data_IF_507117899725
#
_entry.id   IF_507117899725
#
_cell.length_a   1.000
_cell.length_b   1.000
_cell.length_c   1.000
_cell.angle_alpha   90.00
_cell.angle_beta   90.00
_cell.angle_gamma   90.00
#
_symmetry.space_group_name_H-M   'P 1'
#
loop_
_entity.id
_entity.type
_entity.pdbx_description
1 polymer ?
#
# COMPACT_ATOMS: atom_id res chain seq x y z
N UNK A 1 -3.81 -12.65 54.32
CA UNK A 1 -3.69 -12.71 52.95
C UNK A 1 -3.87 -11.47 52.43
N UNK A 2 -2.73 -10.40 52.29
CA UNK A 2 -1.70 -9.95 50.98
C UNK A 2 -2.91 -9.61 49.82
N UNK A 3 -2.71 -8.06 50.49
CA UNK A 3 -1.91 -7.37 49.74
C UNK A 3 -1.69 -6.98 48.09
N UNK A 4 -2.29 -6.62 46.94
CA UNK A 4 -1.75 -5.73 46.65
C UNK A 4 -1.46 -5.04 46.52
N UNK A 5 0.24 -4.10 46.88
CA UNK A 5 0.21 -2.69 46.99
C UNK A 5 1.25 -2.47 45.22
N UNK A 6 0.52 -1.62 44.66
CA UNK A 6 1.58 -1.07 43.46
C UNK A 6 2.00 0.02 43.48
N UNK A 7 3.39 0.06 44.13
CA UNK A 7 4.03 1.11 43.81
C UNK A 7 5.28 0.73 42.63
N UNK A 8 5.16 1.93 42.56
CA UNK A 8 5.63 2.47 40.51
C UNK A 8 7.27 1.59 40.55
N UNK A 9 7.28 2.08 39.11
CA UNK A 9 9.21 2.64 39.15
C UNK A 9 9.08 2.91 37.31
N UNK A 10 9.23 4.10 37.39
CA UNK A 10 10.28 5.03 36.54
C UNK A 10 10.64 3.90 35.20
N UNK A 11 9.92 3.83 33.97
CA UNK A 11 10.35 3.69 32.69
C UNK A 11 11.71 4.86 32.33
N UNK A 12 13.31 4.96 33.27
CA UNK A 12 14.04 5.48 32.22
C UNK A 12 13.92 5.90 31.27
N UNK A 13 15.05 6.45 30.65
CA UNK A 13 15.46 6.62 29.43
C UNK A 13 16.46 5.72 29.14
N UNK A 14 15.88 5.05 28.13
CA UNK A 14 17.56 4.14 27.40
C UNK A 14 16.81 4.57 25.88
N UNK A 15 17.61 5.60 25.30
CA UNK A 15 18.44 5.82 24.02
C UNK A 15 19.56 4.80 24.08
N UNK A 16 19.10 3.59 23.43
CA UNK A 16 20.23 2.44 23.37
C UNK A 16 20.33 2.63 21.66
N UNK A 17 21.26 3.31 20.80
CA UNK A 17 21.80 3.19 19.63
C UNK A 17 22.08 2.09 18.95
N UNK A 18 20.67 1.20 18.27
CA UNK A 18 21.31 0.94 17.17
C UNK A 18 21.28 1.30 15.90
N UNK A 19 22.38 1.76 15.47
CA UNK A 19 22.84 2.45 14.18
C UNK A 19 22.99 1.24 13.72
N UNK A 20 22.27 0.55 12.95
CA UNK A 20 22.30 -0.44 11.95
C UNK A 20 21.88 -0.10 11.05
N UNK A 21 22.79 -0.40 9.42
CA UNK A 21 22.33 0.65 8.14
C UNK A 21 21.34 0.12 7.60
N UNK A 22 20.24 0.99 8.20
CA UNK A 22 18.88 1.30 6.89
C UNK A 22 19.30 2.72 6.06
N UNK A 23 20.27 2.41 5.23
CA UNK A 23 20.11 3.01 3.84
C UNK A 23 18.65 3.57 3.71
N UNK A 24 19.20 5.02 3.54
CA UNK A 24 17.47 5.50 2.87
C UNK A 24 16.78 4.47 2.65
N UNK A 25 15.27 4.42 3.25
CA UNK A 25 14.22 3.70 2.94
C UNK A 25 13.96 3.90 1.63
N UNK A 26 13.96 2.86 0.71
CA UNK A 26 13.66 3.22 -0.62
C UNK A 26 11.98 3.94 -1.05
N UNK A 27 12.05 5.30 -1.26
CA UNK A 27 10.66 5.75 -1.78
C UNK A 27 10.52 5.21 -3.07
N UNK A 28 9.21 5.26 -3.41
CA UNK A 28 8.35 4.69 -4.80
C UNK A 28 8.33 5.80 -5.40
N UNK A 29 8.90 6.24 -6.76
CA UNK A 29 8.20 7.27 -7.05
C UNK A 29 6.70 7.02 -7.54
N UNK A 30 6.26 7.96 -8.24
CA UNK A 30 4.78 7.86 -8.94
C UNK A 30 4.89 7.26 -10.22
N UNK A 31 5.85 7.94 -10.87
CA UNK A 31 6.50 7.13 -12.24
C UNK A 31 6.50 5.42 -11.97
N UNK A 32 6.93 4.70 -11.02
CA UNK A 32 7.75 3.41 -10.30
C UNK A 32 5.84 2.82 -10.23
N UNK A 33 5.26 3.24 -9.26
CA UNK A 33 4.24 3.21 -8.81
C UNK A 33 2.94 3.18 -9.68
N UNK A 34 2.83 3.86 -11.02
CA UNK A 34 2.09 3.91 -11.91
C UNK A 34 2.39 2.46 -12.90
N UNK A 35 3.68 1.87 -13.33
CA UNK A 35 4.57 0.91 -13.95
C UNK A 35 3.79 -0.12 -13.21
N UNK A 36 4.13 -0.48 -11.74
CA UNK A 36 3.87 -1.43 -11.11
C UNK A 36 1.78 -1.63 -10.89
N UNK A 37 1.18 -0.60 -10.87
CA UNK A 37 -0.28 -1.14 -11.02
C UNK A 37 -0.81 -1.56 -12.06
N UNK A 38 0.04 -1.02 -13.27
CA UNK A 38 0.38 -1.52 -15.07
C UNK A 38 0.44 -3.09 -15.04
N UNK A 39 1.84 -3.78 -14.41
CA UNK A 39 2.14 -4.45 -14.44
C UNK A 39 1.40 -5.75 -13.98
N UNK A 40 0.85 -5.63 -12.73
CA UNK A 40 -0.35 -6.15 -11.41
C UNK A 40 -1.78 -6.65 -12.74
N UNK A 41 -1.83 -5.62 -13.47
CA UNK A 41 -2.84 -5.50 -14.31
C UNK A 41 -2.61 -6.37 -15.27
N UNK A 42 -1.63 -6.01 -16.22
CA UNK A 42 -1.36 -7.23 -17.06
C UNK A 42 -1.07 -8.46 -16.74
N UNK A 43 -0.31 -8.85 -15.31
CA UNK A 43 -0.65 -10.69 -14.79
C UNK A 43 -2.06 -10.75 -14.83
N UNK A 44 -2.81 -10.21 -14.32
CA UNK A 44 -4.15 -10.40 -14.23
C UNK A 44 -4.90 -10.50 -15.61
N UNK A 45 -4.55 -9.59 -16.55
CA UNK A 45 -4.81 -10.41 -17.93
C UNK A 45 -4.44 -11.54 -18.38
N UNK A 46 -2.78 -12.12 -18.26
CA UNK A 46 -2.38 -13.01 -18.62
C UNK A 46 -2.77 -14.47 -17.57
N UNK A 47 -3.44 -13.96 -17.20
CA UNK A 47 -4.30 -15.27 -16.11
C UNK A 47 -3.06 -15.72 -15.54
N UNK A 48 -2.36 -15.51 -14.68
CA UNK A 48 -1.31 -15.27 -13.54
C UNK A 48 -2.25 -15.40 -12.11
N UNK A 49 -3.23 -14.92 -12.41
CA UNK A 49 -4.73 -14.67 -11.10
C UNK A 49 -4.84 -15.96 -11.77
N UNK A 50 -4.74 -16.84 -10.16
CA UNK A 50 -5.86 -18.07 -10.03
C UNK A 50 -6.89 -18.11 -8.75
N UNK A 51 -7.74 -18.35 -8.85
CA UNK A 51 -8.72 -18.22 -7.67
C UNK A 51 -8.81 -18.43 -6.59
N UNK A 52 -7.34 -18.84 -5.88
CA UNK A 52 -6.58 -18.89 -4.45
C UNK A 52 -5.37 -17.44 -4.74
N UNK A 53 -5.55 -16.80 -5.60
CA UNK A 53 -4.39 -15.45 -5.72
C UNK A 53 -3.85 -15.51 -6.54
N UNK A 54 -2.56 -14.90 -6.61
CA UNK A 54 -1.38 -15.07 -7.87
C UNK A 54 -0.38 -16.67 -8.17
N UNK A 55 -0.46 -17.17 -9.21
CA UNK A 55 0.28 -17.97 -8.93
C UNK A 55 1.63 -17.91 -8.23
N UNK A 56 2.54 -18.56 -7.83
CA UNK A 56 4.00 -18.84 -7.40
C UNK A 56 4.78 -18.15 -8.52
N UNK A 57 6.03 -17.71 -8.02
CA UNK A 57 6.86 -16.56 -8.59
C UNK A 57 6.14 -15.54 -9.43
N UNK A 58 5.10 -14.82 -9.35
CA UNK A 58 4.22 -14.10 -9.91
C UNK A 58 5.25 -12.65 -9.18
N UNK A 59 5.62 -12.63 -7.97
CA UNK A 59 6.44 -11.44 -7.84
C UNK A 59 8.14 -10.77 -8.53
N UNK A 60 8.37 -12.35 -8.91
CA UNK A 60 9.62 -12.43 -9.82
C UNK A 60 9.02 -12.17 -11.05
N UNK A 61 8.11 -12.10 -11.73
CA UNK A 61 7.43 -11.96 -12.87
C UNK A 61 7.20 -10.20 -13.27
N UNK A 62 6.70 -9.62 -12.04
CA UNK A 62 6.94 -8.45 -11.71
C UNK A 62 7.95 -7.72 -11.61
N UNK A 63 8.98 -8.19 -10.90
CA UNK A 63 10.46 -7.67 -10.55
C UNK A 63 10.93 -7.22 -12.31
N UNK A 64 10.68 -8.62 -12.56
CA UNK A 64 11.61 -8.42 -14.24
C UNK A 64 11.08 -7.31 -15.34
N UNK A 65 9.26 -7.10 -14.97
CA UNK A 65 9.18 -6.33 -15.75
C UNK A 65 9.34 -5.50 -15.04
N UNK A 66 9.32 -4.31 -13.91
CA UNK A 66 10.02 -3.50 -13.42
C UNK A 66 11.43 -3.06 -13.49
N UNK A 67 12.31 -4.17 -13.58
CA UNK A 67 13.44 -3.88 -14.23
C UNK A 67 13.48 -3.59 -15.87
N UNK A 68 12.81 -4.41 -16.56
CA UNK A 68 12.54 -4.20 -17.74
C UNK A 68 12.41 -2.60 -18.42
N UNK A 69 11.29 -1.65 -17.30
CA UNK A 69 11.10 -1.00 -17.70
C UNK A 69 12.26 0.45 -16.69
N UNK A 70 12.55 0.07 -15.42
CA UNK A 70 13.56 0.34 -14.86
C UNK A 70 15.24 -0.08 -14.47
N UNK A 71 16.23 -0.21 -15.28
CA UNK A 71 16.77 -1.16 -15.32
C UNK A 71 17.96 -0.59 -14.52
N UNK A 72 17.68 0.17 -14.03
CA UNK A 72 19.01 1.01 -12.57
C UNK A 72 18.08 0.89 -11.65
N UNK A 73 16.64 1.02 -11.38
CA UNK A 73 16.37 0.54 -10.15
C UNK A 73 16.79 -0.71 -8.92
N UNK A 74 16.79 -0.74 -7.73
CA UNK A 74 17.14 -1.48 -7.17
C UNK A 74 16.04 -2.57 -6.67
N UNK A 75 15.05 -2.27 -7.70
CA UNK A 75 13.53 -2.76 -7.06
C UNK A 75 13.75 -4.39 -7.09
N UNK A 76 14.04 -5.00 -5.90
CA UNK A 76 13.79 -6.33 -5.49
C UNK A 76 12.47 -6.94 -4.79
N UNK A 77 11.82 -8.18 -5.58
CA UNK A 77 10.53 -9.37 -5.52
C UNK A 77 10.51 -9.23 -3.93
N UNK A 78 11.07 -9.60 -3.85
CA UNK A 78 11.21 -10.61 -1.89
C UNK A 78 10.71 -9.44 -1.13
N UNK A 79 11.86 -8.06 -1.32
CA UNK A 79 12.11 -7.05 -0.75
C UNK A 79 11.24 -6.00 -0.61
N UNK A 80 10.82 -5.37 -2.01
CA UNK A 80 10.03 -4.21 -2.35
C UNK A 80 8.85 -4.42 -2.88
N UNK A 81 8.84 -5.28 -3.67
CA UNK A 81 7.11 -5.67 -3.99
C UNK A 81 6.37 -6.39 -3.71
N UNK A 82 7.00 -6.86 -2.81
CA UNK A 82 6.16 -7.81 -1.57
C UNK A 82 5.36 -6.65 -0.38
N UNK A 83 6.60 -6.03 -0.15
CA UNK A 83 5.61 -5.00 1.09
C UNK A 83 5.10 -3.99 0.19
N UNK A 84 5.45 -3.32 -1.28
CA UNK A 84 4.71 -2.70 -1.74
C UNK A 84 3.17 -3.31 -2.02
N UNK A 85 2.91 -4.00 -2.02
CA UNK A 85 1.80 -4.88 -2.36
C UNK A 85 1.04 -5.35 -0.95
N UNK A 86 1.52 -5.48 0.30
CA UNK A 86 0.36 -5.81 1.47
C UNK A 86 0.38 -4.18 1.72
N UNK A 87 0.94 -3.00 1.32
CA UNK A 87 0.67 -1.79 1.55
C UNK A 87 -0.63 -1.39 0.88
N UNK A 88 -0.37 -1.79 -0.72
CA UNK A 88 -1.62 -0.79 -1.16
C UNK A 88 -2.53 -2.05 -1.38
N UNK A 89 -2.81 -3.26 -0.69
CA UNK A 89 -4.09 -4.38 -0.08
C UNK A 89 -4.34 -3.65 0.94
N UNK A 90 -3.72 -2.70 2.09
CA UNK A 90 -4.15 -2.60 3.14
C UNK A 90 -5.12 -1.18 3.02
N UNK A 91 -4.44 -0.33 2.06
CA UNK A 91 -4.67 0.54 1.87
C UNK A 91 -6.03 1.07 0.89
N UNK A 92 -6.28 -0.42 -0.17
CA UNK A 92 -7.68 -0.72 -0.51
C UNK A 92 -9.00 -1.00 0.35
N UNK A 93 -8.07 -1.97 0.93
CA UNK A 93 -9.44 -2.51 2.04
C UNK A 93 -10.11 -1.17 3.16
N UNK A 94 -9.48 -0.16 3.43
CA UNK A 94 -9.40 0.86 4.22
C UNK A 94 -10.27 1.46 3.58
N UNK A 95 -9.94 2.10 1.87
CA UNK A 95 -10.73 2.64 1.00
C UNK A 95 -11.99 2.46 0.98
N UNK A 96 -12.48 1.09 0.46
CA UNK A 96 -13.74 0.25 0.44
C UNK A 96 -14.33 0.24 1.38
N UNK A 97 -13.56 0.08 2.88
CA UNK A 97 -14.33 0.26 4.06
C UNK A 97 -14.71 1.77 4.44
N UNK A 98 -13.89 2.41 3.79
CA UNK A 98 -14.84 4.06 4.22
C UNK A 98 -15.96 4.45 2.64
N UNK A 99 -15.66 3.77 1.58
CA UNK A 99 -16.55 3.83 0.84
C UNK A 99 -18.19 3.56 1.00
N UNK A 100 -18.16 2.05 1.63
CA UNK A 100 -19.27 1.32 2.26
C UNK A 100 -20.13 2.54 3.47
N UNK A 101 -19.24 2.98 3.67
CA UNK A 101 -19.69 3.62 5.07
C UNK A 101 -20.59 5.65 4.53
N UNK A 102 -20.25 5.87 3.10
CA UNK A 102 -20.15 6.92 2.58
C UNK A 102 -21.15 7.00 1.26
N UNK A 103 -21.65 8.04 0.66
CA UNK A 103 -22.08 8.11 -0.81
C UNK A 103 -20.84 8.41 -1.95
N UNK A 104 -19.98 7.11 -1.18
CA UNK A 104 -18.85 7.35 -2.71
C UNK A 104 -19.00 6.04 -3.76
N UNK A 105 -19.43 6.77 -4.74
CA UNK A 105 -19.67 5.28 -5.78
C UNK A 105 -17.84 5.18 -6.11
N UNK A 106 -17.71 3.76 -6.43
CA UNK A 106 -16.74 2.86 -7.21
C UNK A 106 -16.69 2.73 -8.86
N UNK A 107 -15.98 2.99 -9.40
CA UNK A 107 -15.68 2.97 -10.84
C UNK A 107 -14.88 1.80 -11.19
N UNK A 108 -15.58 1.04 -11.50
CA UNK A 108 -14.76 -0.50 -11.94
C UNK A 108 -13.94 -0.11 -13.17
N UNK A 109 -13.80 0.75 -13.85
CA UNK A 109 -13.34 0.72 -15.29
C UNK A 109 -12.33 1.58 -15.19
N UNK A 110 -12.04 2.81 -13.97
CA UNK A 110 -11.13 3.48 -13.85
C UNK A 110 -10.60 2.67 -12.35
N UNK A 111 -10.77 1.69 -11.86
CA UNK A 111 -10.39 1.58 -10.53
C UNK A 111 -9.87 2.49 -9.52
N UNK A 112 -10.95 3.60 -9.45
CA UNK A 112 -11.31 4.84 -8.78
C UNK A 112 -12.67 5.21 -8.18
N UNK A 113 -12.58 6.23 -7.32
CA UNK A 113 -13.33 6.47 -6.73
C UNK A 113 -13.78 7.78 -7.17
N UNK A 114 -15.46 7.72 -7.53
CA UNK A 114 -16.07 9.05 -8.30
C UNK A 114 -16.64 9.38 -7.09
N UNK A 115 -16.81 10.84 -7.03
CA UNK A 115 -17.28 11.92 -5.55
C UNK A 115 -18.28 12.60 -7.08
N UNK A 116 -19.67 12.16 -6.78
CA UNK A 116 -20.74 13.38 -7.00
C UNK A 116 -19.98 14.69 -6.29
N UNK A 117 -19.55 15.86 -7.09
CA UNK A 117 -19.70 17.69 -6.73
C UNK A 117 -20.64 17.98 -6.21
N UNK A 118 -21.28 17.33 -5.23
CA UNK A 118 -22.89 18.17 -5.02
C UNK A 118 -23.38 17.98 -3.52
N UNK A 119 -22.28 18.73 -2.83
CA UNK A 119 -22.24 19.11 -1.53
C UNK A 119 -21.49 20.57 -0.87
N UNK A 120 -20.98 20.77 -1.78
CA UNK A 120 -20.52 22.30 -1.55
C UNK A 120 -21.40 23.57 -2.38
N UNK A 121 -22.22 23.86 -1.59
CA UNK A 121 -23.36 24.58 -1.74
C UNK A 121 -22.75 26.16 -2.49
N UNK A 122 -23.30 26.20 -3.94
CA UNK A 122 -23.13 27.39 -4.46
C UNK A 122 -23.93 28.70 -3.26
N UNK A 123 -23.59 29.31 -2.00
CA UNK A 123 -24.40 30.41 -1.63
C UNK A 123 -24.45 31.32 -2.71
N UNK A 124 -25.40 31.18 -2.72
CA UNK A 124 -26.90 32.37 -3.56
C UNK A 124 -26.35 33.79 -2.89
N UNK A 125 -25.62 34.90 -3.50
CA UNK A 125 -25.49 36.54 -3.47
C UNK A 125 -26.93 36.72 -3.14
N UNK A 126 -27.17 37.14 -2.07
CA UNK A 126 -28.78 38.11 -2.01
C UNK A 126 -27.87 38.91 -1.20
#
# INVERSE_FOLDING_TARGET
MSSFEDEGNNTHRRCGAQKEKYGSRRTWSVKEEHVFVNVLKSLIISEWKCDNGFRNGYQMQSEGHMLHVFPNSDIKAEQHINSKIHVRKKQYATLVSKISKSSFVWDNAKSMITVERTVFGTNTLR
#
